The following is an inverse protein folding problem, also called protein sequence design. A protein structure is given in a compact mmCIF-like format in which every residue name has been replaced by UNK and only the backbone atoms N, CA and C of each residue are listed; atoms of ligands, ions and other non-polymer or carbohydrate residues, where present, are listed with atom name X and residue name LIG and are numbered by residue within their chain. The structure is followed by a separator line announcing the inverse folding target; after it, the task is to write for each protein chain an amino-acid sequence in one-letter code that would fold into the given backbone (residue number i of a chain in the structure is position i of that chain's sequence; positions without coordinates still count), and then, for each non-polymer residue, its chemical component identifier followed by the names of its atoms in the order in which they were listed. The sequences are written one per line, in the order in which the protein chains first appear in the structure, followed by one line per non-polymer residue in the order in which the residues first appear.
data_IF_710195798875
#
_entry.id   IF_710195798875
#
_cell.length_a   1.000
_cell.length_b   1.000
_cell.length_c   1.000
_cell.angle_alpha   90.00
_cell.angle_beta   90.00
_cell.angle_gamma   90.00
#
_symmetry.space_group_name_H-M   'P 1'
#
loop_
_entity.id
_entity.type
_entity.pdbx_description
1 polymer ?
#
# COMPACT_ATOMS: atom_id res chain seq x y z
N UNK A 1 1.98 -2.44 12.61
CA UNK A 1 2.55 -3.91 12.95
C UNK A 1 2.81 -4.61 12.01
N UNK A 2 3.72 -5.09 11.95
CA UNK A 2 4.15 -6.37 10.65
C UNK A 2 3.79 -7.71 11.11
N UNK A 3 2.72 -8.06 10.27
CA UNK A 3 2.44 -9.57 10.76
C UNK A 3 2.78 -10.65 9.89
N UNK A 4 3.11 -12.01 9.64
CA UNK A 4 2.90 -13.15 8.64
C UNK A 4 1.90 -14.36 8.99
N UNK A 5 1.48 -14.98 8.16
CA UNK A 5 0.86 -16.10 8.57
C UNK A 5 1.86 -16.80 8.28
N UNK A 6 1.08 -17.90 9.36
CA UNK A 6 2.02 -18.86 10.04
C UNK A 6 1.33 -20.35 10.27
N UNK A 7 1.74 -21.65 9.44
CA UNK A 7 0.40 -22.75 9.51
C UNK A 7 1.27 -23.38 11.11
N UNK A 8 -0.06 -22.99 11.93
CA UNK A 8 0.98 -24.01 13.63
C UNK A 8 -0.04 -25.17 13.30
N UNK A 9 0.23 -26.27 13.40
CA UNK A 9 -0.26 -27.65 13.60
C UNK A 9 -1.44 -27.77 12.09
N UNK A 10 -2.68 -27.75 12.38
CA UNK A 10 -3.80 -27.71 11.09
C UNK A 10 -4.43 -26.44 11.16
N UNK A 11 -4.14 -25.40 12.26
CA UNK A 11 -4.58 -23.86 11.53
C UNK A 11 -3.81 -23.14 11.00
N UNK A 12 -4.28 -22.16 10.06
CA UNK A 12 -3.52 -20.99 9.72
C UNK A 12 -3.72 -19.76 11.09
N UNK A 13 -2.35 -19.27 11.45
CA UNK A 13 -3.02 -18.15 12.56
C UNK A 13 -1.94 -16.82 11.92
N UNK A 14 -2.47 -15.52 12.04
CA UNK A 14 -1.57 -14.41 12.19
C UNK A 14 -0.65 -14.36 13.21
N UNK A 15 0.76 -14.24 13.00
CA UNK A 15 1.98 -14.11 13.96
C UNK A 15 2.41 -12.40 13.82
N UNK A 16 3.29 -12.66 14.93
CA UNK A 16 4.01 -11.37 14.86
C UNK A 16 5.21 -12.16 14.05
N UNK A 17 6.31 -10.76 13.67
CA UNK A 17 7.39 -11.03 13.30
C UNK A 17 8.33 -12.20 14.38
N UNK A 18 8.27 -12.13 15.48
CA UNK A 18 9.00 -13.15 16.28
C UNK A 18 8.02 -14.59 16.17
N UNK A 19 7.08 -14.94 15.48
CA UNK A 19 6.76 -16.01 14.96
C UNK A 19 5.79 -16.33 16.36
N UNK A 20 4.90 -15.63 17.20
CA UNK A 20 3.96 -15.98 18.22
C UNK A 20 2.66 -14.69 17.48
N UNK A 21 1.69 -16.25 17.98
CA UNK A 21 0.32 -16.16 17.60
C UNK A 21 -0.25 -14.75 17.84
N UNK A 22 -0.69 -13.86 17.46
CA UNK A 22 -1.70 -12.61 17.58
C UNK A 22 -2.73 -13.25 18.75
N UNK A 23 -2.61 -12.54 19.31
CA UNK A 23 -3.96 -12.42 20.79
C UNK A 23 -5.23 -12.87 20.28
N UNK A 24 -5.89 -14.01 20.57
CA UNK A 24 -6.81 -14.51 20.08
C UNK A 24 -8.19 -13.48 20.80
N UNK A 25 -8.96 -12.70 19.56
CA UNK A 25 -9.86 -11.48 19.49
C UNK A 25 -11.38 -12.34 18.50
N UNK A 26 -12.30 -12.19 19.04
CA UNK A 26 -13.32 -12.63 18.44
C UNK A 26 -14.80 -11.84 18.75
N UNK A 27 -15.99 -12.29 18.10
CA UNK A 27 -17.38 -11.44 19.15
C UNK A 27 -18.20 -12.55 20.04
N UNK A 28 -18.64 -11.94 20.97
CA UNK A 28 -19.32 -13.14 21.67
C UNK A 28 -20.77 -13.77 20.78
N UNK A 29 -21.13 -13.15 19.80
CA UNK A 29 -22.43 -13.12 18.81
C UNK A 29 -21.95 -13.18 17.35
N UNK A 30 -22.44 -14.00 16.85
CA UNK A 30 -22.01 -14.17 14.93
C UNK A 30 -22.41 -12.69 14.46
N UNK A 31 -21.33 -12.54 14.01
CA UNK A 31 -21.19 -10.90 13.03
C UNK A 31 -20.51 -11.23 11.75
N UNK A 32 -21.64 -10.10 11.10
CA UNK A 32 -21.50 -9.94 9.70
C UNK A 32 -20.65 -8.78 9.49
N UNK A 33 -19.19 -8.56 9.30
CA UNK A 33 -18.58 -7.25 8.68
C UNK A 33 -18.63 -7.03 7.66
N UNK A 34 -18.98 -6.07 6.86
CA UNK A 34 -19.33 -5.55 5.51
C UNK A 34 -17.64 -4.50 5.06
N UNK A 35 -17.25 -5.01 3.90
CA UNK A 35 -16.45 -4.08 3.58
C UNK A 35 -16.23 -4.01 2.33
N UNK A 36 -16.87 -2.44 2.40
CA UNK A 36 -16.94 -1.90 0.45
C UNK A 36 -15.82 -1.49 -0.11
N UNK A 37 -15.06 -2.49 -0.83
CA UNK A 37 -13.97 -1.86 -1.58
C UNK A 37 -14.66 -1.36 -2.92
N UNK A 38 -13.38 -0.34 -3.47
CA UNK A 38 -13.89 0.35 -4.79
C UNK A 38 -12.65 0.69 -4.97
N UNK A 39 -11.69 -0.32 -6.69
CA UNK A 39 -11.04 0.22 -7.43
C UNK A 39 -10.90 1.14 -8.76
N UNK A 40 -10.60 2.00 -8.29
CA UNK A 40 -10.57 3.37 -9.74
C UNK A 40 -9.54 3.40 -9.89
N UNK A 41 -9.32 2.86 -11.59
CA UNK A 41 -8.51 3.18 -11.99
C UNK A 41 -7.45 4.46 -12.76
N UNK A 42 -8.34 5.44 -12.30
CA UNK A 42 -7.88 6.46 -13.17
C UNK A 42 -7.64 7.97 -11.94
N UNK A 43 -6.69 8.51 -12.33
CA UNK A 43 -5.95 9.56 -12.14
C UNK A 43 -6.74 11.01 -11.71
N UNK A 44 -7.67 11.08 -12.22
CA UNK A 44 -8.24 12.27 -11.92
C UNK A 44 -9.61 12.39 -11.04
N UNK A 45 -10.25 11.29 -10.34
CA UNK A 45 -11.04 10.47 -10.20
C UNK A 45 -10.80 11.02 -8.46
N UNK A 46 -10.96 11.70 -7.67
CA UNK A 46 -10.28 12.21 -6.30
C UNK A 46 -11.31 11.35 -5.54
N UNK A 47 -10.72 11.27 -3.96
CA UNK A 47 -11.63 10.71 -2.92
C UNK A 47 -13.29 11.46 -2.77
N UNK A 48 -12.73 13.01 -3.06
CA UNK A 48 -13.86 13.81 -2.88
C UNK A 48 -15.35 13.21 -4.03
N UNK A 49 -14.63 12.62 -5.30
CA UNK A 49 -15.46 12.31 -6.45
C UNK A 49 -16.13 11.16 -5.84
N UNK A 50 -16.43 10.09 -4.81
CA UNK A 50 -16.57 9.08 -4.59
C UNK A 50 -17.61 8.70 -3.29
N UNK A 51 -18.65 8.20 -3.75
CA UNK A 51 -19.66 8.36 -2.39
C UNK A 51 -20.15 6.70 -2.15
N UNK A 52 -20.17 6.19 -1.41
CA UNK A 52 -21.42 5.21 -0.96
C UNK A 52 -22.57 5.55 -0.31
N UNK A 53 -23.26 5.41 -1.17
CA UNK A 53 -24.90 6.11 -1.07
C UNK A 53 -25.87 5.07 -0.83
N UNK A 54 -25.70 3.72 -0.92
CA UNK A 54 -26.53 2.40 -0.79
C UNK A 54 -25.77 1.30 -0.07
N UNK A 55 -26.29 0.80 1.26
CA UNK A 55 -26.04 -0.23 1.81
C UNK A 55 -27.40 -1.22 1.77
N UNK A 56 -28.16 -2.07 1.30
CA UNK A 56 -28.59 -3.15 1.93
C UNK A 56 -28.97 -4.32 1.99
N UNK A 57 -29.44 -5.36 2.54
CA UNK A 57 -29.49 -6.45 2.87
C UNK A 57 -31.09 -6.90 2.84
N UNK A 58 -31.40 -8.29 2.30
CA UNK A 58 -32.40 -9.04 2.39
C UNK A 58 -32.41 -9.98 3.02
N UNK A 59 -33.37 -10.11 4.42
CA UNK A 59 -33.38 -10.85 5.59
C UNK A 59 -34.22 -12.17 4.34
N UNK A 60 -33.70 -13.91 5.29
CA UNK A 60 -34.10 -14.48 4.56
C UNK A 60 -35.51 -15.06 4.44
N UNK A 61 -36.31 -14.20 4.97
CA UNK A 61 -37.82 -14.51 4.99
C UNK A 61 -38.85 -12.98 4.45
N UNK A 62 -37.72 -12.33 4.41
CA UNK A 62 -38.30 -10.77 3.85
C UNK A 62 -37.93 -10.33 2.20
N UNK A 63 -38.86 -10.23 1.39
CA UNK A 63 -38.99 -9.72 0.61
C UNK A 63 -38.49 -7.80 -0.03
N UNK A 64 -38.41 -7.22 1.13
CA UNK A 64 -38.06 -6.11 1.82
C UNK A 64 -36.84 -5.80 2.23
N UNK A 65 -35.95 -4.79 1.60
CA UNK A 65 -34.53 -4.68 1.52
C UNK A 65 -34.36 -3.52 3.01
N UNK A 66 -33.60 -4.44 3.61
CA UNK A 66 -32.80 -3.02 4.95
C UNK A 66 -31.86 -2.64 4.48
N UNK A 67 -31.79 -0.91 5.01
CA UNK A 67 -30.60 -0.43 4.86
C UNK A 67 -29.56 -0.85 5.94
N UNK A 68 -28.64 -1.00 5.60
CA UNK A 68 -27.69 -1.63 6.53
C UNK A 68 -26.70 -0.50 6.73
N UNK A 69 -26.34 1.05 5.74
CA UNK A 69 -25.57 1.71 5.45
C UNK A 69 -25.60 2.85 6.99
N UNK A 70 -24.50 2.92 7.28
CA UNK A 70 -24.06 3.88 8.50
C UNK A 70 -24.51 4.82 8.30
N UNK A 71 -24.87 6.02 9.24
CA UNK A 71 -25.08 7.60 8.64
C UNK A 71 -23.87 8.51 8.81
N UNK A 72 -22.67 7.84 9.43
CA UNK A 72 -21.46 8.55 9.18
C UNK A 72 -20.22 8.12 8.54
N UNK A 73 -20.66 7.08 7.12
CA UNK A 73 -19.75 6.88 6.44
C UNK A 73 -18.52 7.79 6.05
N UNK A 74 -17.22 6.97 5.52
CA UNK A 74 -16.47 8.28 5.12
C UNK A 74 -15.25 7.12 4.24
N UNK A 75 -14.88 7.70 3.29
CA UNK A 75 -14.40 6.89 2.31
C UNK A 75 -12.93 6.90 1.97
N UNK A 76 -11.84 6.04 2.18
CA UNK A 76 -10.87 6.71 2.63
C UNK A 76 -10.51 5.59 1.40
N UNK A 77 -8.38 5.71 1.61
CA UNK A 77 -7.62 4.83 0.95
C UNK A 77 -6.62 3.68 1.55
N UNK A 78 -6.90 3.36 2.85
CA UNK A 78 -6.34 2.87 3.56
C UNK A 78 -5.17 1.84 3.39
N UNK A 79 -5.20 1.47 2.46
CA UNK A 79 -3.62 0.79 1.58
C UNK A 79 -2.68 1.94 1.07
N UNK A 80 -1.73 1.50 0.51
CA UNK A 80 -0.58 2.40 0.08
C UNK A 80 -1.04 2.79 -1.71
N UNK A 81 -1.67 0.94 -2.13
CA UNK A 81 -2.31 1.66 -3.56
C UNK A 81 -3.30 2.43 -3.48
N UNK A 82 -3.03 4.10 -4.27
CA UNK A 82 -3.93 5.18 -4.56
C UNK A 82 -5.14 4.51 -5.05
N UNK A 83 -5.34 3.52 -5.78
CA UNK A 83 -6.46 3.46 -6.38
C UNK A 83 -7.80 2.26 -5.94
N UNK A 84 -7.05 2.07 -4.52
CA UNK A 84 -7.91 0.98 -3.61
C UNK A 84 -9.03 2.22 -2.73
N UNK A 85 -9.99 2.61 -2.11
CA UNK A 85 -11.21 2.83 -1.48
C UNK A 85 -11.96 2.41 -1.16
N UNK A 86 -12.28 1.91 0.30
CA UNK A 86 -12.35 1.54 1.18
C UNK A 86 -14.11 2.24 1.87
N UNK A 87 -14.77 1.66 2.06
CA UNK A 87 -16.46 2.79 3.19
C UNK A 87 -16.18 2.73 4.11
N UNK A 88 -15.81 3.50 5.17
CA UNK A 88 -16.06 2.71 6.77
C UNK A 88 -16.34 3.79 7.28
N UNK A 89 -16.86 3.86 9.11
CA UNK A 89 -16.87 4.27 9.96
C UNK A 89 -15.83 5.13 9.94
N UNK A 90 -16.49 6.31 11.75
CA UNK A 90 -15.56 6.88 12.30
C UNK A 90 -14.07 5.81 13.38
N UNK A 91 -15.18 5.21 14.10
CA UNK A 91 -14.78 3.71 15.01
C UNK A 91 -13.98 2.91 14.24
N UNK A 92 -13.94 2.63 13.09
CA UNK A 92 -13.96 1.74 12.02
C UNK A 92 -13.43 1.97 10.46
N UNK A 93 -12.23 1.97 10.75
CA UNK A 93 -11.86 2.40 8.93
C UNK A 93 -12.23 1.55 7.62
N UNK A 94 -11.96 0.07 8.12
CA UNK A 94 -12.22 -1.07 7.16
C UNK A 94 -13.84 -1.81 7.10
N UNK A 95 -14.49 -0.86 7.33
CA UNK A 95 -15.66 -1.44 7.09
C UNK A 95 -17.03 -1.16 8.56
N UNK A 96 -18.10 -1.94 8.58
CA UNK A 96 -18.92 -1.74 9.97
C UNK A 96 -19.46 -3.08 9.78
N UNK A 97 -19.74 -3.25 11.04
CA UNK A 97 -20.75 -5.31 11.45
C UNK A 97 -22.04 -4.98 11.68
N UNK A 98 -22.45 -5.90 11.13
CA UNK A 98 -24.02 -5.87 11.70
C UNK A 98 -23.87 -7.17 12.13
N UNK A 99 -25.32 -7.41 13.39
CA UNK A 99 -25.04 -9.02 14.26
C UNK A 99 -26.10 -9.74 12.64
N UNK A 100 -25.51 -11.13 13.26
CA UNK A 100 -25.95 -11.91 12.62
C UNK A 100 -26.76 -12.80 13.29
N UNK A 101 -28.23 -12.68 13.29
CA UNK A 101 -28.61 -14.15 12.96
C UNK A 101 -28.55 -15.67 12.12
N UNK A 102 -28.38 -16.77 12.19
CA UNK A 102 -27.52 -17.52 10.91
C UNK A 102 -29.17 -18.04 10.95
N UNK A 103 -29.78 -18.81 11.87
CA UNK A 103 -31.03 -18.98 10.87
C UNK A 103 -32.35 -18.18 10.21
N UNK A 104 -31.54 -16.48 10.19
CA UNK A 104 -32.27 -15.63 9.79
C UNK A 104 -31.13 -14.46 8.43
N UNK A 105 -30.21 -15.66 8.21
CA UNK A 105 -29.11 -14.67 7.66
C UNK A 105 -29.08 -13.95 6.06
N UNK A 106 -28.51 -13.26 5.77
CA UNK A 106 -29.38 -12.45 4.76
C UNK A 106 -28.50 -13.03 3.23
N UNK A 107 -29.81 -13.05 2.58
CA UNK A 107 -29.21 -13.66 1.04
C UNK A 107 -28.40 -12.96 0.64
N UNK A 108 -28.53 -11.75 0.53
CA UNK A 108 -27.72 -10.81 -0.36
C UNK A 108 -27.39 -9.39 0.20
N UNK A 109 -26.15 -8.79 -0.45
CA UNK A 109 -26.44 -7.28 0.21
C UNK A 109 -25.78 -6.61 -1.14
N UNK A 110 -26.67 -5.58 -0.89
CA UNK A 110 -26.12 -4.40 -2.61
C UNK A 110 -25.57 -3.17 -1.87
N UNK A 111 -24.70 -3.46 -2.21
CA UNK A 111 -23.72 -2.12 -2.14
C UNK A 111 -24.02 -1.07 -3.59
N UNK A 112 -23.90 0.55 -3.37
CA UNK A 112 -24.59 1.39 -4.54
C UNK A 112 -23.72 2.66 -4.24
N UNK A 113 -22.62 2.56 -4.95
CA UNK A 113 -21.58 4.07 -5.23
C UNK A 113 -21.97 5.21 -6.41
N UNK A 114 -21.93 6.44 -5.84
CA UNK A 114 -21.87 7.19 -6.64
C UNK A 114 -20.38 7.80 -6.98
N UNK A 115 -20.03 8.03 -8.63
CA UNK A 115 -18.86 8.91 -8.73
C UNK A 115 -19.03 9.73 -9.74
N UNK A 116 -18.48 10.86 -9.11
CA UNK A 116 -18.68 12.00 -9.88
C UNK A 116 -17.39 12.06 -11.42
N UNK A 117 -18.30 11.80 -11.88
CA UNK A 117 -16.89 12.02 -13.86
C UNK A 117 -16.43 13.20 -14.03
N UNK A 118 -15.64 13.30 -14.39
CA UNK A 118 -14.90 14.82 -15.11
C UNK A 118 -16.09 15.41 -16.25
N UNK A 119 -16.22 16.67 -16.13
CA UNK A 119 -17.19 17.53 -16.99
C UNK A 119 -17.44 17.26 -18.37
N UNK A 120 -16.19 16.93 -19.05
CA UNK A 120 -16.00 16.44 -20.39
C UNK A 120 -17.05 14.93 -20.63
N UNK A 121 -17.46 14.16 -19.71
CA UNK A 121 -18.07 13.25 -19.85
C UNK A 121 -20.13 13.65 -20.03
N UNK A 122 -20.40 12.94 -20.89
CA UNK A 122 -22.15 12.99 -21.37
C UNK A 122 -22.57 13.35 -20.03
N UNK A 123 -22.32 11.75 -19.22
CA UNK A 123 -22.82 11.79 -17.79
C UNK A 123 -21.98 12.40 -16.61
N UNK A 124 -22.75 13.45 -15.68
CA UNK A 124 -21.85 13.68 -14.78
C UNK A 124 -21.80 12.68 -13.32
N UNK A 125 -22.27 11.60 -13.18
CA UNK A 125 -22.57 10.56 -12.27
C UNK A 125 -22.54 9.46 -12.42
N UNK A 126 -21.50 8.20 -12.38
CA UNK A 126 -21.78 7.21 -12.80
C UNK A 126 -21.94 6.46 -11.37
N UNK A 127 -22.99 5.29 -11.28
CA UNK A 127 -23.50 4.41 -10.59
C UNK A 127 -23.13 3.51 -11.02
N UNK A 128 -22.36 2.54 -9.94
CA UNK A 128 -21.57 1.50 -9.80
C UNK A 128 -22.95 0.71 -9.09
N UNK A 129 -23.44 -0.11 -9.31
CA UNK A 129 -24.49 -1.17 -8.56
C UNK A 129 -23.46 -2.82 -8.35
N UNK A 130 -23.11 -3.36 -6.87
CA UNK A 130 -22.66 -4.55 -6.46
C UNK A 130 -23.21 -5.19 -5.61
N UNK A 131 -24.12 -6.24 -6.16
CA UNK A 131 -24.85 -7.00 -5.42
C UNK A 131 -24.00 -8.30 -5.21
N UNK A 132 -24.16 -8.90 -3.98
CA UNK A 132 -23.34 -10.49 -3.88
C UNK A 132 -24.46 -10.99 -3.12
N UNK A 133 -24.39 -12.42 -3.59
CA UNK A 133 -25.73 -13.47 -2.81
C UNK A 133 -24.65 -13.76 -1.96
N UNK A 134 -24.88 -14.35 -1.02
CA UNK A 134 -24.19 -14.37 0.61
C UNK A 134 -24.47 -15.82 1.14
N UNK A 135 -23.16 -16.32 1.16
CA UNK A 135 -23.57 -18.30 1.93
C UNK A 135 -22.36 -17.76 3.15
N UNK A 136 -23.01 -18.36 4.25
CA UNK A 136 -22.27 -17.59 5.62
C UNK A 136 -21.75 -19.39 6.66
N UNK A 137 -20.63 -19.90 6.35
CA UNK A 137 -20.71 -21.30 6.67
C UNK A 137 -19.47 -21.23 8.26
N UNK A 138 -20.43 -21.48 9.29
CA UNK A 138 -20.14 -21.52 10.80
C UNK A 138 -19.15 -22.64 10.64
N UNK A 139 -17.60 -22.11 11.41
CA UNK A 139 -16.61 -22.54 11.38
C UNK A 139 -16.08 -22.70 12.75
N UNK A 140 -14.87 -23.73 13.38
CA UNK A 140 -14.40 -23.71 14.72
C UNK A 140 -13.51 -22.58 14.75
N UNK A 141 -13.34 -21.27 13.80
CA UNK A 141 -12.17 -20.60 13.71
C UNK A 141 -12.50 -19.40 14.67
N UNK A 142 -13.70 -18.96 14.54
CA UNK A 142 -15.00 -18.12 15.54
C UNK A 142 -16.16 -17.27 15.18
N UNK A 143 -16.22 -16.47 15.63
CA UNK A 143 -18.06 -15.79 15.02
C UNK A 143 -17.97 -14.78 13.86
N UNK A 144 -16.90 -14.06 13.37
CA UNK A 144 -17.03 -13.53 12.39
C UNK A 144 -16.85 -13.88 11.30
N UNK A 145 -17.89 -13.34 10.40
CA UNK A 145 -18.04 -13.40 9.20
C UNK A 145 -17.21 -12.27 8.13
N UNK A 146 -16.35 -11.89 7.34
CA UNK A 146 -16.14 -10.65 6.85
C UNK A 146 -15.55 -10.87 4.91
N UNK A 147 -16.27 -9.87 4.55
CA UNK A 147 -15.79 -9.56 3.56
C UNK A 147 -14.32 -9.56 3.27
N UNK A 148 -13.48 -9.12 4.23
CA UNK A 148 -12.07 -8.97 4.55
C UNK A 148 -11.35 -10.09 3.96
N UNK A 149 -11.90 -11.49 4.00
CA UNK A 149 -11.23 -12.84 3.79
C UNK A 149 -11.55 -13.19 2.49
N UNK A 150 -12.36 -12.51 1.67
CA UNK A 150 -12.45 -12.88 0.18
C UNK A 150 -11.59 -11.87 -0.62
N UNK A 151 -11.18 -10.50 0.43
CA UNK A 151 -9.80 -9.55 -0.45
C UNK A 151 -8.77 -9.79 0.07
N UNK A 152 -8.52 -11.49 0.68
CA UNK A 152 -6.91 -11.37 0.82
C UNK A 152 -6.73 -12.59 0.03
N UNK A 153 -5.27 -12.39 -0.68
CA UNK A 153 -4.43 -13.14 -1.56
C UNK A 153 -4.28 -14.81 -1.96
N UNK A 154 -5.08 -15.25 -0.57
CA UNK A 154 -5.74 -16.40 -0.38
C UNK A 154 -6.61 -17.51 -1.25
N UNK A 155 -7.76 -16.35 -1.89
CA UNK A 155 -8.73 -17.25 -2.63
C UNK A 155 -8.85 -16.30 -3.78
N UNK A 156 -7.96 -17.25 -4.89
CA UNK A 156 -7.83 -16.83 -6.57
C UNK A 156 -9.46 -16.68 -6.72
N UNK A 157 -10.20 -17.15 -6.34
CA UNK A 157 -11.39 -16.98 -6.68
C UNK A 157 -13.24 -15.89 -6.35
N UNK A 158 -12.71 -15.14 -5.01
CA UNK A 158 -13.79 -13.99 -4.97
C UNK A 158 -13.05 -12.91 -4.62
N UNK A 159 -13.07 -11.75 -5.28
CA UNK A 159 -12.34 -10.44 -4.97
C UNK A 159 -13.48 -9.69 -4.77
N UNK A 160 -14.07 -9.08 -3.51
CA UNK A 160 -15.40 -8.05 -2.84
C UNK A 160 -14.94 -7.08 -3.34
N UNK A 161 -14.76 -6.71 -4.62
CA UNK A 161 -13.69 -5.27 -4.87
C UNK A 161 -14.86 -4.88 -5.78
N UNK A 162 -15.60 -3.51 -5.99
CA UNK A 162 -16.19 -2.90 -7.01
C UNK A 162 -15.64 -2.21 -7.91
N UNK A 163 -15.79 -2.10 -9.00
CA UNK A 163 -14.44 -1.51 -10.31
C UNK A 163 -14.95 -0.19 -10.91
N UNK A 164 -14.48 0.54 -11.39
CA UNK A 164 -15.41 1.89 -11.92
C UNK A 164 -15.10 1.79 -13.72
N UNK A 165 -13.91 0.45 -13.90
CA UNK A 165 -13.68 0.50 -15.36
C UNK A 165 -14.29 -0.72 -15.78
N UNK A 166 -15.22 -0.71 -16.69
CA UNK A 166 -15.72 -1.75 -17.77
C UNK A 166 -14.89 -2.36 -18.50
N UNK A 167 -13.74 -1.48 -19.01
CA UNK A 167 -12.85 -1.60 -20.26
C UNK A 167 -11.62 -3.19 -19.81
N UNK A 168 -11.45 -2.72 -19.01
CA UNK A 168 -10.34 -3.36 -17.82
C UNK A 168 -11.07 -4.58 -16.55
N UNK A 169 -11.93 -4.85 -16.87
CA UNK A 169 -12.45 -5.83 -15.24
C UNK A 169 -11.70 -6.96 -15.58
N UNK A 170 -11.46 -7.81 -17.18
CA UNK A 170 -11.09 -9.53 -17.72
C UNK A 170 -9.94 -9.50 -17.35
N UNK A 171 -9.01 -8.30 -17.03
CA UNK A 171 -7.22 -8.52 -17.30
C UNK A 171 -6.52 -9.30 -16.32
N UNK A 172 -7.33 -8.46 -15.13
CA UNK A 172 -6.43 -9.13 -13.45
C UNK A 172 -7.02 -9.29 -12.41
N UNK A 173 -8.54 -9.28 -11.94
CA UNK A 173 -8.86 -8.67 -10.84
C UNK A 173 -10.26 -10.04 -11.03
N UNK A 174 -10.80 -10.44 -11.71
CA UNK A 174 -11.99 -11.54 -11.58
C UNK A 174 -11.41 -12.50 -12.74
N UNK A 175 -10.22 -12.92 -12.72
CA UNK A 175 -9.77 -13.65 -13.84
C UNK A 175 -9.72 -14.96 -12.87
N UNK A 176 -10.76 -15.66 -13.33
CA UNK A 176 -11.05 -17.09 -12.17
C UNK A 176 -12.62 -17.18 -12.18
N UNK A 177 -12.95 -16.18 -11.44
CA UNK A 177 -14.08 -15.93 -10.23
C UNK A 177 -15.23 -16.07 -11.22
N UNK A 178 -15.99 -17.24 -11.41
CA UNK A 178 -17.46 -17.54 -12.19
C UNK A 178 -18.42 -17.04 -11.68
N UNK A 179 -18.33 -16.44 -10.13
CA UNK A 179 -19.62 -16.05 -9.84
C UNK A 179 -19.97 -14.27 -10.08
N UNK A 180 -18.32 -13.65 -10.60
CA UNK A 180 -18.59 -12.45 -10.80
C UNK A 180 -19.21 -12.49 -12.15
N UNK A 181 -20.32 -11.48 -12.34
CA UNK A 181 -20.78 -10.76 -13.57
C UNK A 181 -21.52 -9.09 -13.78
N UNK A 182 -20.64 -9.15 -15.07
CA UNK A 182 -20.36 -7.42 -14.93
C UNK A 182 -21.60 -6.96 -16.06
N UNK A 183 -22.22 -5.94 -16.09
CA UNK A 183 -23.39 -5.57 -16.81
C UNK A 183 -22.97 -3.79 -17.15
N UNK A 184 -23.13 -3.34 -18.50
CA UNK A 184 -23.33 -1.95 -18.55
C UNK A 184 -24.85 -1.19 -18.15
N UNK A 185 -25.55 -0.30 -17.72
CA UNK A 185 -26.54 0.53 -17.79
C UNK A 185 -26.79 1.53 -18.23
N UNK A 186 -27.77 1.62 -19.23
CA UNK A 186 -27.98 2.95 -19.63
C UNK A 186 -28.61 3.89 -18.84
N UNK A 187 -29.75 3.54 -18.07
CA UNK A 187 -30.40 4.28 -17.04
C UNK A 187 -30.25 3.45 -15.52
N UNK A 188 -29.78 4.44 -14.92
CA UNK A 188 -29.08 5.25 -14.29
C UNK A 188 -27.70 5.00 -15.29
N UNK A 189 -27.29 6.23 -15.43
CA UNK A 189 -25.72 5.58 -16.40
C UNK A 189 -25.13 4.89 -15.24
N UNK A 190 -23.83 3.91 -15.31
CA UNK A 190 -24.17 3.10 -14.64
C UNK A 190 -23.54 1.68 -14.88
N UNK A 191 -22.69 1.13 -14.13
CA UNK A 191 -22.19 -0.30 -13.84
C UNK A 191 -22.94 -1.44 -13.03
N UNK A 192 -23.39 -2.48 -13.16
CA UNK A 192 -23.81 -3.51 -12.06
C UNK A 192 -23.07 -4.88 -11.95
N UNK A 193 -22.59 -5.11 -10.88
CA UNK A 193 -22.03 -6.03 -10.61
C UNK A 193 -22.83 -7.30 -9.65
N UNK A 194 -22.86 -8.64 -9.86
CA UNK A 194 -23.47 -9.38 -9.16
C UNK A 194 -22.50 -10.81 -9.11
N UNK A 195 -22.03 -10.94 -7.73
CA UNK A 195 -21.03 -11.85 -7.38
C UNK A 195 -21.84 -12.71 -6.22
N UNK A 196 -21.41 -14.33 -6.13
CA UNK A 196 -21.52 -15.25 -4.67
C UNK A 196 -20.37 -14.83 -3.87
N UNK A 197 -20.93 -14.69 -2.94
CA UNK A 197 -19.44 -14.55 -1.45
C UNK A 197 -20.02 -15.96 -0.75
N UNK A 198 -19.01 -16.71 -0.22
CA UNK A 198 -19.07 -17.98 0.25
C UNK A 198 -18.18 -17.59 1.74
N UNK A 199 -18.95 -16.83 2.99
CA UNK A 199 -18.27 -16.77 3.86
C UNK A 199 -18.14 -17.41 5.25
N UNK A 200 -16.76 -18.04 5.20
CA UNK A 200 -16.06 -19.05 6.64
C UNK A 200 -16.45 -17.99 7.96
N UNK A 201 -16.52 -18.37 9.11
CA UNK A 201 -16.43 -17.64 10.31
C UNK A 201 -14.78 -17.67 10.32
N UNK A 202 -14.14 -17.02 11.08
CA UNK A 202 -13.32 -16.56 12.02
C UNK A 202 -13.19 -15.75 13.06
N UNK A 203 -12.00 -15.46 13.77
CA UNK A 203 -11.61 -14.90 14.65
C UNK A 203 -11.49 -13.76 14.19
N UNK A 204 -11.25 -12.07 14.49
CA UNK A 204 -10.80 -11.13 13.97
C UNK A 204 -9.68 -11.11 13.80
N UNK A 205 -8.44 -11.66 15.06
CA UNK A 205 -7.21 -11.55 15.09
C UNK A 205 -7.13 -12.51 13.87
N UNK A 206 -7.67 -13.04 12.85
CA UNK A 206 -6.91 -13.59 11.92
C UNK A 206 -7.42 -13.05 10.61
N UNK A 207 -7.98 -11.66 10.63
CA UNK A 207 -8.34 -10.57 9.51
C UNK A 207 -7.30 -9.54 9.32
N UNK A 208 -6.94 -9.51 7.86
CA UNK A 208 -5.66 -8.11 7.57
C UNK A 208 -6.24 -7.14 7.77
N UNK A 209 -7.38 -6.87 7.61
CA UNK A 209 -8.10 -5.67 7.86
C UNK A 209 -8.03 -4.92 9.21
N UNK A 210 -7.95 -5.73 10.73
CA UNK A 210 -7.28 -5.44 12.13
C UNK A 210 -6.20 -4.68 11.32
N UNK A 211 -4.86 -5.31 11.25
CA UNK A 211 -3.68 -4.72 11.11
C UNK A 211 -3.47 -3.24 10.37
N UNK A 212 -4.30 -2.88 9.48
CA UNK A 212 -4.65 -2.01 8.66
C UNK A 212 -5.07 -0.56 9.26
N UNK A 213 -6.22 -1.09 10.25
CA UNK A 213 -7.04 -0.09 10.83
C UNK A 213 -5.93 0.99 11.57
N UNK A 214 -4.91 0.50 12.51
CA UNK A 214 -3.98 1.43 12.64
C UNK A 214 -2.89 2.25 11.80
N UNK A 215 -3.15 1.78 11.27
CA UNK A 215 -2.25 2.42 9.81
C UNK A 215 -2.38 3.82 9.33
N UNK A 216 -0.91 4.29 9.98
CA UNK A 216 -1.60 6.10 9.54
C UNK A 216 -0.34 6.07 8.48
N UNK A 217 -0.87 6.87 6.97
CA UNK A 217 -0.49 6.70 5.98
C UNK A 217 -0.15 7.95 5.82
N UNK A 218 1.23 8.22 4.66
CA UNK A 218 2.38 9.63 4.84
C UNK A 218 0.74 10.24 4.74
N UNK A 219 0.16 10.51 3.60
CA UNK A 219 -0.83 11.79 3.39
C UNK A 219 -1.77 12.00 4.16
N UNK A 220 -1.54 11.36 5.15
CA UNK A 220 -2.61 11.25 6.46
C UNK A 220 -2.09 12.09 7.82
N UNK A 221 -0.50 12.50 7.18
CA UNK A 221 0.57 13.23 8.27
C UNK A 221 0.66 14.55 8.09
N UNK A 222 0.93 15.83 9.65
CA UNK A 222 1.12 16.77 9.31
C UNK A 222 2.54 16.80 9.22
N UNK A 223 3.21 17.14 8.30
CA UNK A 223 4.58 17.57 7.89
C UNK A 223 5.33 18.37 8.95
N UNK A 224 6.37 17.62 10.04
CA UNK A 224 7.10 18.23 11.01
C UNK A 224 7.82 19.07 9.96
N UNK A 225 8.17 20.42 10.68
CA UNK A 225 9.26 21.08 10.13
C UNK A 225 10.87 21.33 10.57
N UNK A 226 11.02 20.76 11.64
CA UNK A 226 11.83 20.87 12.45
C UNK A 226 12.37 19.42 13.09
N UNK A 227 12.95 18.61 13.63
CA UNK A 227 13.29 17.72 14.08
C UNK A 227 14.40 17.51 15.54
N UNK A 228 13.80 17.20 16.64
CA UNK A 228 14.28 17.14 17.83
C UNK A 228 14.28 15.93 18.61
N UNK A 229 13.35 14.84 18.17
CA UNK A 229 14.06 13.27 18.57
C UNK A 229 14.85 12.55 17.54
N UNK A 230 15.81 11.83 18.31
CA UNK A 230 16.98 10.96 17.30
C UNK A 230 17.60 11.78 16.51
N UNK A 231 17.98 13.23 16.54
CA UNK A 231 18.49 14.09 15.62
C UNK A 231 20.00 13.74 15.72
N UNK A 232 20.46 13.25 16.92
CA UNK A 232 22.29 13.41 16.53
C UNK A 232 21.85 11.92 15.79
N UNK A 233 21.17 10.57 16.30
CA UNK A 233 21.18 9.31 15.78
C UNK A 233 21.32 9.70 14.31
N UNK A 234 20.01 10.60 13.75
CA UNK A 234 20.18 10.84 12.29
C UNK A 234 21.20 11.34 11.43
N UNK A 235 21.98 12.07 11.98
CA UNK A 235 23.35 13.10 11.53
C UNK A 235 24.51 11.40 11.40
N UNK A 236 24.01 11.11 12.33
CA UNK A 236 25.79 9.83 12.06
C UNK A 236 24.58 8.57 11.16
N UNK A 237 23.49 8.43 10.56
CA UNK A 237 23.10 7.17 10.17
C UNK A 237 23.66 7.46 8.57
N UNK A 238 24.81 8.71 7.97
CA UNK A 238 25.36 8.44 6.97
C UNK A 238 26.91 9.08 6.99
N UNK A 239 27.73 8.64 6.40
CA UNK A 239 29.09 8.48 6.29
C UNK A 239 30.04 10.51 5.70
N UNK A 240 28.51 10.63 5.08
CA UNK A 240 28.75 12.50 4.23
C UNK A 240 27.75 12.82 4.03
N UNK A 241 27.85 14.24 3.79
CA UNK A 241 26.69 15.24 3.27
C UNK A 241 26.68 15.17 1.91
N UNK A 242 25.31 15.31 1.38
CA UNK A 242 25.23 15.35 0.24
C UNK A 242 24.57 16.97 -0.32
N UNK A 243 25.46 17.75 -1.11
CA UNK A 243 25.05 18.87 -1.36
C UNK A 243 23.59 19.24 -2.16
N UNK A 244 23.28 20.22 -1.79
CA UNK A 244 21.88 20.15 -1.74
C UNK A 244 21.09 20.37 -3.39
N UNK A 245 22.19 21.65 -4.03
CA UNK A 245 22.13 21.30 -5.32
C UNK A 245 22.49 20.09 -6.12
N UNK A 246 22.66 18.88 -6.17
CA UNK A 246 23.57 17.30 -6.20
C UNK A 246 21.91 17.09 -6.18
N UNK A 247 21.75 16.76 -4.55
CA UNK A 247 20.04 16.16 -4.78
C UNK A 247 18.73 16.68 -5.57
N UNK A 248 18.59 18.39 -5.50
CA UNK A 248 18.36 19.19 -6.42
C UNK A 248 17.70 18.60 -7.56
N UNK A 249 18.81 18.84 -8.07
CA UNK A 249 18.84 18.57 -9.64
C UNK A 249 18.70 16.62 -9.82
N UNK A 250 19.40 16.01 -9.15
CA UNK A 250 18.67 14.81 -9.49
C UNK A 250 17.53 14.50 -9.35
N UNK A 251 16.68 15.10 -8.59
CA UNK A 251 15.10 15.08 -8.73
C UNK A 251 14.76 15.48 -9.91
N UNK A 252 15.57 16.65 -10.25
CA UNK A 252 14.74 17.70 -11.83
C UNK A 252 14.93 16.79 -12.55
N UNK A 253 15.89 16.06 -12.52
CA UNK A 253 17.02 14.95 -13.78
C UNK A 253 15.73 13.92 -14.25
N UNK A 254 14.90 13.51 -13.00
CA UNK A 254 13.72 12.88 -12.98
C UNK A 254 12.25 13.17 -13.66
N UNK A 255 12.35 14.03 -13.74
CA UNK A 255 10.93 14.88 -14.13
C UNK A 255 10.95 14.47 -15.48
N UNK A 256 12.11 14.19 -16.45
CA UNK A 256 12.43 14.58 -17.72
C UNK A 256 11.51 12.69 -17.71
N UNK A 257 10.51 12.90 -18.87
CA UNK A 257 9.98 11.40 -19.36
C UNK A 257 10.88 11.04 -20.13
N UNK A 258 11.30 9.39 -19.79
CA UNK A 258 12.26 9.14 -20.25
C UNK A 258 12.06 7.98 -20.19
N UNK A 259 11.52 6.50 -21.67
CA UNK A 259 10.92 5.32 -21.22
C UNK A 259 12.22 4.31 -21.44
N UNK A 260 12.79 3.43 -20.14
CA UNK A 260 13.11 2.88 -19.63
C UNK A 260 12.72 1.26 -19.78
N UNK A 261 13.00 0.33 -20.53
CA UNK A 261 12.82 -1.40 -20.18
C UNK A 261 13.36 -1.52 -19.39
N UNK A 262 12.53 -2.99 -18.38
CA UNK A 262 13.48 -3.30 -17.45
C UNK A 262 14.39 -3.46 -17.01
N UNK A 263 15.20 -3.25 -15.66
CA UNK A 263 16.83 -3.61 -16.24
C UNK A 263 17.58 -2.60 -16.64
N UNK A 264 17.12 -1.38 -17.24
CA UNK A 264 17.99 0.17 -17.49
C UNK A 264 17.49 1.27 -16.57
N UNK A 265 16.72 1.62 -15.70
CA UNK A 265 16.33 2.16 -14.77
C UNK A 265 17.20 2.80 -14.21
N UNK A 266 18.65 1.83 -13.80
CA UNK A 266 20.04 2.56 -13.53
C UNK A 266 20.93 3.64 -14.20
N UNK A 267 20.39 3.54 -15.46
CA UNK A 267 20.55 4.78 -16.22
C UNK A 267 19.75 6.15 -16.37
N UNK A 268 19.03 6.02 -15.13
CA UNK A 268 18.32 7.19 -15.07
C UNK A 268 19.14 8.09 -14.78
N UNK A 269 19.19 9.75 -15.41
CA UNK A 269 20.01 10.61 -15.09
C UNK A 269 19.61 11.33 -13.92
N UNK A 270 18.71 11.18 -12.53
CA UNK A 270 19.01 10.71 -11.73
C UNK A 270 19.52 10.18 -10.97
N UNK A 271 19.42 9.04 -11.05
CA UNK A 271 20.65 8.32 -10.24
C UNK A 271 21.83 8.26 -10.61
N UNK A 272 22.07 8.36 -11.73
CA UNK A 272 23.69 8.79 -12.58
C UNK A 272 24.16 9.89 -11.49
N UNK A 273 23.25 10.99 -11.48
CA UNK A 273 23.73 11.85 -10.90
C UNK A 273 24.44 12.05 -9.25
N UNK A 274 23.25 11.32 -8.84
CA UNK A 274 23.74 10.63 -7.49
C UNK A 274 24.62 9.48 -7.13
N UNK A 275 24.55 8.38 -7.88
CA UNK A 275 25.73 7.42 -7.75
C UNK A 275 26.97 7.78 -8.51
N UNK A 276 27.50 8.84 -9.23
CA UNK A 276 28.73 9.44 -9.58
C UNK A 276 28.96 10.19 -8.56
N UNK A 277 28.04 11.12 -7.95
CA UNK A 277 28.66 11.92 -7.39
C UNK A 277 29.40 11.24 -5.96
N UNK A 278 28.60 9.93 -5.52
CA UNK A 278 28.84 9.37 -4.82
C UNK A 278 30.41 8.16 -4.81
N UNK A 279 30.24 8.42 -6.17
CA UNK A 279 31.37 7.64 -6.31
C UNK A 279 32.82 8.01 -6.48
N UNK A 280 32.41 9.60 -6.61
CA UNK A 280 33.76 10.34 -6.44
C UNK A 280 33.69 10.86 -5.38
N UNK A 281 33.25 10.66 -4.11
CA UNK A 281 33.19 11.46 -2.66
C UNK A 281 33.03 10.49 -1.70
N UNK A 282 32.94 9.36 -1.63
CA UNK A 282 32.33 8.29 -0.70
C UNK A 282 34.00 7.78 -0.07
N UNK A 283 33.69 8.15 1.76
CA UNK A 283 34.72 8.20 2.50
C UNK A 283 35.48 6.74 2.28
N UNK A 284 34.99 5.96 2.14
CA UNK A 284 35.45 4.43 2.02
C UNK A 284 35.51 4.18 0.53
N UNK A 285 36.58 3.80 -0.13
CA UNK A 285 36.94 3.55 -1.47
C UNK A 285 36.60 2.24 -2.15
N UNK A 286 36.08 1.00 -0.58
CA UNK A 286 35.32 0.00 -1.57
C UNK A 286 33.72 0.11 -1.58
N UNK A 287 33.41 1.36 -1.25
CA UNK A 287 32.17 1.15 -1.49
C UNK A 287 31.57 2.21 -2.63
N UNK A 288 32.83 3.02 -3.31
CA UNK A 288 32.59 3.67 -4.99
C UNK A 288 31.84 2.92 -6.39
N UNK A 289 30.65 2.31 -5.62
CA UNK A 289 30.48 1.01 -6.80
C UNK A 289 28.93 1.46 -7.31
N UNK A 290 28.23 2.54 -6.45
CA UNK A 290 26.75 2.54 -6.85
C UNK A 290 26.18 2.92 -8.10
N UNK A 291 25.03 2.44 -8.06
CA UNK A 291 24.32 2.34 -9.55
C UNK A 291 22.99 2.47 -9.17
N UNK A 292 22.68 2.23 -7.68
CA UNK A 292 21.42 3.04 -7.65
C UNK A 292 21.03 3.43 -6.08
N UNK A 293 19.66 3.83 -5.35
CA UNK A 293 19.39 3.97 -3.73
C UNK A 293 18.35 3.79 -3.08
N UNK A 294 18.26 3.79 -1.95
CA UNK A 294 17.00 3.50 -1.68
C UNK A 294 16.88 4.88 -0.66
N UNK A 295 15.54 5.52 -0.65
CA UNK A 295 15.35 6.81 -0.17
C UNK A 295 14.35 7.14 0.82
N UNK A 296 14.77 7.36 2.05
CA UNK A 296 14.26 7.91 3.21
C UNK A 296 14.23 8.72 3.91
N UNK A 297 12.96 9.55 4.12
CA UNK A 297 12.66 10.72 4.59
C UNK A 297 11.80 10.66 6.08
N UNK A 298 12.67 11.62 6.97
CA UNK A 298 12.15 11.87 8.02
C UNK A 298 11.09 12.99 7.61
N UNK A 299 9.81 12.47 8.48
CA UNK A 299 8.46 13.43 8.25
C UNK A 299 7.77 14.09 9.33
N UNK A 300 7.82 12.71 10.15
CA UNK A 300 7.60 13.28 11.75
C UNK A 300 8.37 13.51 12.94
N UNK A 301 8.57 14.50 14.08
CA UNK A 301 9.48 14.09 14.77
C UNK A 301 9.50 13.35 15.66
N UNK A 302 9.71 11.97 15.21
CA UNK A 302 9.53 10.34 15.55
C UNK A 302 10.90 9.44 15.42
N UNK A 303 10.54 8.53 15.89
CA UNK A 303 11.63 7.15 15.37
C UNK A 303 11.65 6.98 13.59
N UNK A 304 10.86 7.54 13.27
CA UNK A 304 10.84 6.81 12.03
C UNK A 304 11.33 7.45 10.49
N UNK A 305 11.72 6.77 9.81
CA UNK A 305 11.89 7.31 7.97
C UNK A 305 10.93 6.68 7.29
N UNK A 306 10.38 7.39 6.64
CA UNK A 306 9.76 6.91 5.72
C UNK A 306 9.82 6.97 3.93
N UNK A 307 9.89 6.02 3.55
CA UNK A 307 10.34 5.47 2.11
C UNK A 307 9.89 5.64 1.37
N UNK A 308 10.57 6.33 -0.05
CA UNK A 308 10.48 6.86 -1.08
C UNK A 308 9.83 6.31 -2.20
N UNK A 309 9.65 5.03 -1.93
CA UNK A 309 8.99 3.80 -2.55
C UNK A 309 7.74 3.41 -1.69
N UNK A 310 6.59 3.56 -2.37
CA UNK A 310 5.33 3.84 -1.68
C UNK A 310 5.28 2.37 -0.93
N UNK A 311 5.06 1.21 -1.62
CA UNK A 311 5.24 -0.25 -1.45
C UNK A 311 6.07 -0.18 -0.39
N UNK A 312 7.21 0.36 0.57
CA UNK A 312 8.02 0.03 1.03
C UNK A 312 7.67 0.51 2.42
N UNK A 313 7.19 -0.68 3.33
CA UNK A 313 7.21 0.31 5.14
C UNK A 313 8.03 1.35 5.47
N UNK A 314 7.31 1.82 6.40
CA UNK A 314 8.37 2.67 7.22
C UNK A 314 9.75 2.14 8.21
N UNK A 315 11.02 2.95 8.38
CA UNK A 315 11.59 1.79 8.72
C UNK A 315 12.80 2.90 9.76
N UNK A 316 12.59 2.38 11.09
CA UNK A 316 13.02 2.55 12.56
C UNK A 316 14.64 3.58 12.21
N UNK A 317 14.74 4.82 12.67
CA UNK A 317 16.01 5.18 12.69
C UNK A 317 17.12 4.75 13.29
N UNK A 318 17.16 4.26 14.09
CA UNK A 318 18.16 2.93 14.81
C UNK A 318 18.47 2.02 13.65
N UNK A 319 17.48 1.38 12.84
CA UNK A 319 17.98 0.19 12.60
C UNK A 319 19.17 0.64 11.10
N UNK A 320 19.67 1.36 10.81
CA UNK A 320 20.92 2.29 9.79
C UNK A 320 22.13 1.56 10.66
N UNK A 321 21.93 1.91 11.68
CA UNK A 321 23.16 1.52 13.07
C UNK A 321 23.05 0.62 13.35
N UNK A 322 22.20 -0.22 13.86
CA UNK A 322 21.35 -1.69 14.07
C UNK A 322 22.51 -2.94 13.03
N UNK A 323 22.31 -2.14 11.53
CA UNK A 323 22.45 -2.77 10.79
C UNK A 323 23.98 -2.66 10.26
N UNK A 324 24.46 -1.72 10.69
CA UNK A 324 25.90 -1.32 10.61
C UNK A 324 26.07 -0.80 8.95
N UNK A 325 24.72 -0.16 8.32
CA UNK A 325 24.67 0.27 7.29
C UNK A 325 25.43 2.07 6.83
N UNK A 326 25.92 2.74 7.95
CA UNK A 326 26.57 4.26 7.79
C UNK A 326 27.42 4.35 6.76
N UNK A 327 28.34 3.94 6.52
CA UNK A 327 29.08 3.90 5.15
C UNK A 327 28.88 3.83 4.06
N UNK A 328 27.74 2.96 3.65
CA UNK A 328 26.92 3.25 2.53
C UNK A 328 26.07 4.42 2.21
N UNK A 329 25.74 5.47 2.92
CA UNK A 329 24.57 5.82 3.50
C UNK A 329 25.20 8.04 3.02
N UNK A 330 24.78 8.20 2.54
CA UNK A 330 24.42 9.75 2.59
C UNK A 330 23.52 10.59 3.37
N UNK A 331 23.83 11.71 3.71
CA UNK A 331 22.37 12.58 4.33
C UNK A 331 22.56 14.18 3.54
N UNK A 332 21.04 14.31 3.42
CA UNK A 332 20.60 16.04 2.99
C UNK A 332 19.99 16.34 4.17
N UNK A 333 21.13 16.79 4.90
CA UNK A 333 20.54 18.13 6.34
C UNK A 333 19.53 17.28 7.65
N UNK A 334 18.71 17.58 8.04
CA UNK A 334 18.25 16.82 9.30
C UNK A 334 16.69 15.90 8.32
N UNK A 335 16.70 16.05 7.12
CA UNK A 335 15.80 15.39 6.62
C UNK A 335 16.00 14.01 5.55
N UNK A 336 16.52 14.11 5.24
CA UNK A 336 16.88 12.73 3.72
C UNK A 336 17.83 12.37 4.54
N UNK A 337 17.82 10.23 3.96
CA UNK A 337 19.20 9.57 4.11
C UNK A 337 18.91 8.89 2.70
N UNK A 338 20.03 8.70 1.76
CA UNK A 338 20.22 7.95 0.82
C UNK A 338 21.32 7.20 0.74
N UNK A 339 20.58 5.60 0.67
CA UNK A 339 21.55 4.40 0.86
C UNK A 339 21.64 3.80 -0.33
N UNK A 340 22.81 3.55 -0.65
CA UNK A 340 23.97 3.70 -2.01
C UNK A 340 23.53 2.07 -2.14
N UNK A 341 23.70 1.16 -3.17
CA UNK A 341 23.30 0.13 -3.42
C UNK A 341 24.53 -0.18 -5.26
N UNK A 342 25.34 -1.21 -5.33
CA UNK A 342 25.98 -1.39 -6.65
C UNK A 342 25.32 -2.35 -7.54
N UNK A 343 25.35 -1.59 -8.49
CA UNK A 343 24.48 -2.63 -9.78
C UNK A 343 24.75 -4.02 -9.62
N UNK A 344 23.53 -4.37 -10.09
CA UNK A 344 23.59 -6.01 -10.02
C UNK A 344 24.50 -7.03 -9.66
N UNK A 345 25.10 -6.90 -8.11
CA UNK A 345 26.40 -8.19 -8.41
C UNK A 345 25.98 -8.87 -6.77
N UNK A 346 25.41 -9.33 -6.32
CA UNK A 346 25.61 -10.75 -6.43
C UNK A 346 24.19 -11.54 -5.77
N UNK A 347 23.08 -12.05 -6.73
CA UNK A 347 22.10 -12.78 -6.65
C UNK A 347 22.75 -14.48 -5.98
N UNK A 348 22.70 -14.30 -4.85
CA UNK A 348 22.61 -15.77 -4.55
C UNK A 348 21.18 -16.89 -5.00
N UNK A 349 20.99 -17.09 -5.25
CA UNK A 349 19.79 -18.28 -5.37
C UNK A 349 19.77 -18.70 -4.15
N UNK A 350 18.93 -18.03 -3.36
CA UNK A 350 18.90 -19.10 -1.63
C UNK A 350 17.72 -20.37 -1.81
N UNK A 351 18.07 -21.16 -1.61
CA UNK A 351 17.52 -22.63 -1.83
C UNK A 351 16.14 -22.69 -2.26
N UNK A 352 15.53 -23.25 -3.41
CA UNK A 352 14.04 -23.32 -4.11
C UNK A 352 13.50 -22.04 -4.73
N UNK A 353 13.79 -20.73 -5.28
CA UNK A 353 13.89 -20.33 -5.96
C UNK A 353 12.95 -18.85 -5.91
N UNK A 354 13.04 -18.67 -4.84
CA UNK A 354 11.30 -17.87 -4.52
C UNK A 354 11.82 -16.53 -3.25
N UNK A 355 13.22 -16.23 -3.52
CA UNK A 355 14.25 -14.78 -2.82
C UNK A 355 15.86 -14.56 -3.66
N UNK A 356 15.39 -13.21 -3.74
CA UNK A 356 16.39 -12.45 -4.26
C UNK A 356 17.01 -11.87 -3.25
N UNK A 357 18.38 -11.87 -2.96
CA UNK A 357 19.20 -11.22 -2.16
C UNK A 357 20.12 -9.91 -2.63
N UNK A 358 20.00 -8.84 -2.04
CA UNK A 358 19.90 -7.57 -2.34
C UNK A 358 21.42 -7.26 -1.31
N UNK A 359 22.54 -6.91 -2.34
CA UNK A 359 23.37 -6.39 -1.30
C UNK A 359 23.93 -5.02 -1.49
N UNK A 360 24.43 -4.31 -0.64
CA UNK A 360 24.32 -2.80 -0.82
C UNK A 360 26.04 -2.68 -0.91
N UNK A 361 26.82 -1.58 -1.26
CA UNK A 361 27.91 -1.29 -1.48
C UNK A 361 29.25 -1.67 -1.13
N UNK A 362 28.71 -2.54 0.10
CA UNK A 362 29.76 -2.43 1.30
C UNK A 362 29.56 -4.27 1.56
N UNK A 363 29.00 -4.95 0.38
CA UNK A 363 28.72 -6.16 0.53
C UNK A 363 27.87 -7.23 1.47
N UNK A 364 27.05 -6.19 2.19
CA UNK A 364 26.09 -7.17 2.82
C UNK A 364 25.00 -6.49 2.78
N UNK A 365 24.01 -8.28 2.83
CA UNK A 365 22.94 -7.73 1.97
C UNK A 365 21.61 -7.70 2.69
N UNK A 366 20.25 -8.07 2.46
CA UNK A 366 18.94 -8.37 3.13
C UNK A 366 18.26 -9.01 1.90
N UNK A 367 17.43 -10.28 2.45
CA UNK A 367 16.83 -10.84 1.26
C UNK A 367 15.19 -10.56 0.80
N UNK A 368 15.32 -10.00 -0.35
CA UNK A 368 13.79 -9.62 -0.76
C UNK A 368 13.20 -11.00 -1.06
N UNK A 369 11.68 -11.22 -0.83
CA UNK A 369 11.14 -12.21 -1.25
C UNK A 369 9.75 -12.66 -2.27
N UNK A 370 9.98 -13.21 -3.41
CA UNK A 370 9.06 -13.25 -3.63
C UNK A 370 8.77 -12.90 -5.38
N UNK A 371 9.52 -12.43 -6.16
CA UNK A 371 9.56 -11.82 -7.49
C UNK A 371 10.94 -12.98 -8.14
N UNK A 372 10.34 -13.45 -9.56
CA UNK A 372 11.57 -13.87 -10.27
C UNK A 372 12.59 -13.04 -10.81
N UNK A 373 13.65 -13.14 -10.79
CA UNK A 373 14.87 -12.37 -11.44
C UNK A 373 14.76 -11.53 -11.91
N UNK A 374 14.25 -12.07 -13.26
CA UNK A 374 13.94 -11.44 -14.38
C UNK A 374 12.58 -10.11 -14.71
N UNK A 375 11.99 -9.86 -13.02
CA UNK A 375 11.25 -9.26 -13.06
C UNK A 375 10.92 -8.27 -11.48
N UNK A 376 12.29 -7.93 -11.67
CA UNK A 376 13.00 -7.64 -10.42
C UNK A 376 14.06 -6.38 -10.82
N UNK A 377 13.88 -5.10 -10.64
CA UNK A 377 14.76 -3.96 -10.97
C UNK A 377 14.61 -3.42 -10.01
N UNK A 378 15.11 -3.28 -8.83
CA UNK A 378 15.52 -2.35 -7.72
C UNK A 378 15.69 -0.51 -8.26
N UNK A 379 16.61 -0.18 -9.16
CA UNK A 379 16.52 1.11 -9.92
C UNK A 379 15.12 1.68 -10.42
N UNK A 380 13.97 0.66 -10.72
CA UNK A 380 12.81 1.24 -10.92
C UNK A 380 12.39 1.80 -9.92
N UNK A 381 12.34 1.24 -8.39
CA UNK A 381 11.82 1.99 -7.59
C UNK A 381 12.36 3.38 -6.96
N UNK A 382 14.09 3.07 -7.33
CA UNK A 382 14.85 4.09 -6.80
C UNK A 382 14.52 5.37 -7.94
N UNK A 383 14.64 5.18 -9.14
CA UNK A 383 13.61 6.26 -9.88
C UNK A 383 12.77 6.99 -9.70
N UNK A 384 11.30 5.97 -9.67
CA UNK A 384 10.04 6.55 -9.33
C UNK A 384 9.94 6.86 -8.01
N UNK A 385 10.82 6.92 -6.64
CA UNK A 385 11.33 7.44 -5.68
C UNK A 385 11.48 8.83 -5.58
N UNK A 386 12.62 9.24 -6.56
CA UNK A 386 12.58 10.38 -6.95
C UNK A 386 11.71 11.40 -7.73
N UNK A 387 11.17 11.04 -8.97
CA UNK A 387 10.52 11.27 -9.67
C UNK A 387 9.42 11.51 -8.73
N UNK A 388 8.54 10.88 -7.83
CA UNK A 388 7.26 11.12 -6.55
C UNK A 388 7.56 11.98 -5.87
N UNK A 389 9.37 12.43 -4.99
CA UNK A 389 9.73 13.24 -4.15
C UNK A 389 8.68 14.52 -4.04
N UNK A 390 8.79 15.46 -4.95
CA UNK A 390 8.05 16.71 -4.61
C UNK A 390 6.55 16.37 -4.30
N UNK A 391 6.07 15.31 -4.60
CA UNK A 391 4.49 15.10 -4.43
C UNK A 391 4.42 14.45 -2.70
N UNK A 392 5.63 13.55 -2.83
CA UNK A 392 5.40 12.52 -1.58
C UNK A 392 6.23 13.12 -0.28
N UNK A 393 7.19 14.17 -0.39
CA UNK A 393 7.70 14.97 0.63
C UNK A 393 7.98 16.47 0.53
N UNK A 394 6.64 16.83 0.39
CA UNK A 394 6.61 18.78 -0.28
C UNK A 394 6.92 19.41 0.70
N UNK A 395 6.98 18.96 1.89
CA UNK A 395 7.74 19.87 2.89
C UNK A 395 9.61 20.16 3.15
N UNK A 396 10.47 18.91 2.40
CA UNK A 396 11.34 18.44 2.69
C UNK A 396 11.94 19.33 1.15
N UNK A 397 10.77 18.68 -0.29
CA UNK A 397 10.89 19.33 -1.02
C UNK A 397 11.20 21.13 -1.32
N UNK A 398 10.34 21.46 -0.56
CA UNK A 398 10.36 23.07 -0.57
C UNK A 398 11.47 23.56 0.05
N UNK A 399 11.92 22.83 1.30
CA UNK A 399 13.49 22.91 2.16
C UNK A 399 14.41 23.02 0.80
N UNK A 400 14.35 21.62 0.30
CA UNK A 400 15.44 21.54 -0.43
C UNK A 400 15.62 22.72 -1.77
N UNK A 401 14.42 23.12 -2.31
CA UNK A 401 14.47 24.38 -3.45
C UNK A 401 15.09 25.33 -2.24
N UNK A 402 14.68 25.49 -1.34
CA UNK A 402 15.30 27.32 -0.37
C UNK A 402 16.67 27.13 -0.28
N UNK A 403 17.22 25.94 -0.36
CA UNK A 403 18.91 25.60 0.31
C UNK A 403 19.44 25.91 -1.47
N UNK A 404 19.21 25.53 -2.29
CA UNK A 404 19.97 26.00 -3.37
C UNK A 404 20.12 27.41 -3.67
N UNK A 405 18.87 28.22 -3.32
CA UNK A 405 18.80 29.64 -3.76
C UNK A 405 19.56 30.32 -2.72
N UNK A 406 19.76 30.04 -1.64
CA UNK A 406 20.56 30.77 -1.05
C UNK A 406 22.07 30.40 -0.85
N UNK A 407 22.49 31.52 -1.50
CA UNK A 407 24.52 31.58 -1.71
C UNK A 407 24.81 31.28 -0.46
N UNK A 408 26.07 30.32 -0.31
CA UNK A 408 26.80 29.66 0.57
C UNK A 408 27.70 30.73 1.34
#
# INVERSE_FOLDING_TARGET
MQVAIAKIGDATLLVTPDGKPVPHKDTEQPTFHIQPQLFNPYCDIGLSDISLVGATIAPHDSTKPVSVLPKDVTIRQPYPNENYYVAGMAERKMGWDIPLDLDAAPKWLDLTWEVRTPSDIEHSILTIYHRFTLEFILTQQGQVFSMDQANTFYDPNARTISHISLNHIDDSFTKGDKSFKSYRMDSPHGLAFYQTLILNSCAWSDLICTAQEDVTLLRDIEPAQSFQTHIDLHRQNACIEIPADVLHQAICDTQVEVDFEIGEYDRSPGLQRLCRWWNENAPVVGTRRAAFIALWCRVEDDDWYWSGWDECPEWGVENIQRYGLQDRCARWNDFVILEFFPRQVSRLEVAQGASTEILGVDGKGYTDTGLAREDVDEAYHAHYSLQAFPKRFPFAWKTLQAAVHTPA
#
